data_IF_432509041431
#
_entry.id   IF_432509041431
#
_cell.length_a   1.000
_cell.length_b   1.000
_cell.length_c   1.000
_cell.angle_alpha   90.00
_cell.angle_beta   90.00
_cell.angle_gamma   90.00
#
_symmetry.space_group_name_H-M   'P 1'
#
loop_
_entity.id
_entity.type
_entity.pdbx_description
1 polymer ?
#
# COMPACT_ATOMS: atom_id res chain seq x y z
N UNK A 1 3.05 27.84 -4.16
CA UNK A 1 3.51 27.08 -3.33
C UNK A 1 4.83 28.17 -2.52
N UNK A 2 5.09 28.60 -1.57
CA UNK A 2 6.36 29.31 -0.91
C UNK A 2 7.32 27.98 -0.96
N UNK A 3 8.52 28.52 -1.52
CA UNK A 3 9.88 28.01 -1.74
C UNK A 3 10.18 26.32 -0.33
N UNK A 4 9.47 27.28 0.84
CA UNK A 4 9.81 26.05 1.72
C UNK A 4 9.00 25.49 1.61
N UNK A 5 7.55 25.04 1.43
CA UNK A 5 6.78 24.38 1.24
C UNK A 5 7.23 22.79 -0.28
N UNK A 6 8.18 23.72 -0.87
CA UNK A 6 8.89 22.99 -1.75
C UNK A 6 9.55 22.26 -0.88
N UNK A 7 10.36 22.85 -0.43
CA UNK A 7 11.45 22.22 0.08
C UNK A 7 11.00 21.18 1.19
N UNK A 8 10.29 21.30 2.16
CA UNK A 8 9.10 20.31 2.97
C UNK A 8 9.30 19.24 2.54
N UNK A 9 8.46 19.09 1.31
CA UNK A 9 8.19 17.87 0.15
C UNK A 9 9.45 17.02 -0.25
N UNK A 10 10.49 18.30 -0.49
CA UNK A 10 11.28 17.37 -1.12
C UNK A 10 12.42 16.50 -0.15
N UNK A 11 12.39 17.70 1.09
CA UNK A 11 13.05 16.50 2.47
C UNK A 11 12.38 14.87 2.88
N UNK A 12 11.18 15.65 2.64
CA UNK A 12 10.32 13.73 3.10
C UNK A 12 9.95 12.86 1.95
N UNK A 13 10.80 13.33 0.47
CA UNK A 13 10.60 12.14 -0.85
C UNK A 13 12.03 11.94 -0.69
N UNK A 14 12.91 12.38 -0.42
CA UNK A 14 14.64 11.84 -0.03
C UNK A 14 14.36 11.15 0.86
N UNK A 15 13.81 11.35 1.86
CA UNK A 15 14.04 11.02 3.78
C UNK A 15 13.15 9.27 3.37
N UNK A 16 12.20 9.36 2.48
CA UNK A 16 11.46 7.81 2.20
C UNK A 16 12.41 7.34 1.02
N UNK A 17 13.17 7.65 0.26
CA UNK A 17 14.27 7.18 -0.55
C UNK A 17 15.35 6.34 0.02
N UNK A 18 16.09 7.31 1.30
CA UNK A 18 17.02 6.51 2.01
C UNK A 18 16.78 5.86 2.96
N UNK A 19 15.23 5.93 3.29
CA UNK A 19 14.87 5.22 4.52
C UNK A 19 14.70 3.40 3.84
N UNK A 20 14.39 3.50 2.40
CA UNK A 20 14.21 2.79 1.53
C UNK A 20 15.97 1.88 1.15
N UNK A 21 16.38 2.92 0.61
CA UNK A 21 17.91 2.42 0.70
C UNK A 21 18.54 2.13 1.75
N UNK A 22 18.22 2.60 2.96
CA UNK A 22 19.20 1.80 4.25
C UNK A 22 18.77 0.37 4.63
N UNK A 23 17.37 0.13 4.07
CA UNK A 23 16.90 -1.24 4.22
C UNK A 23 17.23 -1.91 3.31
N UNK A 24 17.47 -1.54 2.55
CA UNK A 24 17.86 -2.60 0.86
C UNK A 24 18.49 -3.98 1.67
N UNK A 25 19.78 -3.34 2.72
CA UNK A 25 20.98 -4.16 3.09
C UNK A 25 20.14 -5.99 3.89
N UNK A 26 19.21 -5.14 4.31
CA UNK A 26 18.27 -6.66 5.27
C UNK A 26 17.38 -7.31 4.07
N UNK A 27 16.97 -6.54 3.13
CA UNK A 27 16.06 -7.37 2.51
C UNK A 27 16.82 -8.30 1.40
N UNK A 28 18.14 -7.78 1.14
CA UNK A 28 18.88 -8.73 0.78
C UNK A 28 19.79 -9.98 1.40
N UNK A 29 19.25 -10.12 2.56
CA UNK A 29 19.65 -11.22 3.02
C UNK A 29 19.17 -12.99 2.52
N UNK A 30 17.88 -12.31 1.80
CA UNK A 30 17.51 -13.98 1.24
C UNK A 30 15.78 -13.76 0.68
N UNK A 31 15.32 -14.64 0.60
CA UNK A 31 13.66 -14.49 -0.23
C UNK A 31 12.87 -14.13 1.21
N UNK A 32 12.94 -15.16 2.34
CA UNK A 32 12.20 -15.26 2.78
C UNK A 32 12.26 -13.26 3.83
N UNK A 33 13.71 -13.08 3.78
CA UNK A 33 14.08 -11.65 4.34
C UNK A 33 12.86 -10.32 3.44
N UNK A 34 13.03 -11.02 2.29
CA UNK A 34 12.38 -9.75 1.11
C UNK A 34 11.06 -10.10 1.30
N UNK A 35 10.72 -11.29 1.11
CA UNK A 35 8.79 -11.06 1.30
C UNK A 35 8.24 -11.19 2.47
N UNK A 36 9.28 -11.70 3.71
CA UNK A 36 8.64 -11.98 4.77
C UNK A 36 8.89 -11.26 6.03
N UNK A 37 9.99 -10.68 5.71
CA UNK A 37 10.77 -9.50 6.47
C UNK A 37 11.60 -10.79 7.70
N UNK A 38 11.69 -11.66 7.20
CA UNK A 38 12.28 -12.67 7.97
C UNK A 38 11.47 -13.15 9.34
N UNK A 39 9.91 -12.81 9.60
CA UNK A 39 9.22 -13.21 10.55
C UNK A 39 9.20 -12.73 12.09
N UNK A 40 10.03 -11.59 12.11
CA UNK A 40 10.75 -11.14 12.78
C UNK A 40 10.00 -9.71 13.09
N UNK A 41 9.21 -9.38 12.46
CA UNK A 41 8.80 -7.79 12.51
C UNK A 41 7.90 -7.84 13.96
N UNK A 42 7.81 -7.08 14.78
CA UNK A 42 6.90 -7.04 15.89
C UNK A 42 5.96 -6.72 15.70
N UNK A 43 4.67 -6.69 16.38
CA UNK A 43 3.45 -6.99 16.51
C UNK A 43 2.80 -5.52 16.22
N UNK A 44 3.51 -4.90 16.60
CA UNK A 44 3.04 -3.21 16.51
C UNK A 44 3.43 -2.44 15.50
N UNK A 45 4.72 -3.10 14.89
CA UNK A 45 5.14 -2.11 13.46
C UNK A 45 3.95 -2.59 12.48
N UNK A 46 3.80 -3.85 12.77
CA UNK A 46 3.01 -4.91 11.63
C UNK A 46 1.37 -4.10 11.68
N UNK A 47 0.88 -4.07 12.76
CA UNK A 47 -0.42 -3.43 12.88
C UNK A 47 -0.39 -1.91 12.67
N UNK A 48 0.83 -1.25 12.50
CA UNK A 48 0.53 0.23 12.21
C UNK A 48 0.68 0.55 11.04
N UNK A 49 1.66 -0.51 9.86
CA UNK A 49 2.12 -0.88 8.55
C UNK A 49 0.44 -0.85 8.13
N UNK A 50 -0.01 -2.09 8.59
CA UNK A 50 -1.55 -2.18 7.96
C UNK A 50 -2.13 -1.01 8.34
N UNK A 51 -2.77 -0.79 9.04
CA UNK A 51 -3.44 0.86 9.22
C UNK A 51 -3.57 1.69 8.67
N UNK A 52 -1.90 1.93 8.39
CA UNK A 52 -1.31 3.11 7.20
C UNK A 52 -1.54 2.45 6.41
N UNK A 53 -1.58 1.28 5.51
CA UNK A 53 -1.66 1.38 4.38
C UNK A 53 -3.41 0.92 3.57
N UNK A 54 -4.48 1.04 4.69
CA UNK A 54 -6.01 1.39 4.35
C UNK A 54 -6.12 2.83 4.25
N UNK A 55 -5.26 3.98 4.56
CA UNK A 55 -5.21 5.39 5.07
C UNK A 55 -4.40 5.30 3.28
N UNK A 56 -5.36 6.25 2.08
CA UNK A 56 -4.69 6.62 0.98
C UNK A 56 -5.49 8.09 1.07
N UNK A 57 -5.07 8.77 -0.40
CA UNK A 57 -5.21 10.28 -0.96
C UNK A 57 -6.65 10.15 -1.54
N UNK A 58 -6.86 8.90 -1.96
CA UNK A 58 -8.08 8.72 -2.87
C UNK A 58 -9.67 8.60 -1.72
N UNK A 59 -8.82 8.19 -1.18
CA UNK A 59 -10.06 7.37 -0.02
C UNK A 59 -10.62 8.84 0.74
N UNK A 60 -9.52 9.30 1.30
CA UNK A 60 -9.39 10.56 1.93
C UNK A 60 -10.01 11.87 0.91
N UNK A 61 -9.75 11.99 -0.21
CA UNK A 61 -10.62 12.83 -1.28
C UNK A 61 -11.81 12.58 -1.25
N UNK A 62 -12.48 11.39 -1.31
CA UNK A 62 -14.10 10.99 -1.05
C UNK A 62 -14.37 11.34 0.36
N UNK A 63 -13.74 10.56 1.18
CA UNK A 63 -14.25 11.19 2.84
C UNK A 63 -14.41 12.96 2.68
N UNK A 64 -13.78 14.04 2.67
CA UNK A 64 -13.76 15.43 2.39
C UNK A 64 -14.95 15.41 1.39
N UNK A 65 -15.05 15.22 0.09
CA UNK A 65 -16.53 14.86 -0.55
C UNK A 65 -17.66 14.74 -0.26
N UNK A 66 -17.64 13.36 0.58
CA UNK A 66 -18.89 13.11 1.31
C UNK A 66 -19.08 14.08 2.38
N UNK A 67 -18.29 14.99 3.35
CA UNK A 67 -18.45 15.59 4.36
C UNK A 67 -18.66 17.10 3.87
N UNK A 68 -18.21 17.46 2.91
CA UNK A 68 -18.88 18.53 1.68
C UNK A 68 -20.48 18.59 1.42
N UNK A 69 -20.75 17.54 1.04
CA UNK A 69 -22.07 17.09 0.04
C UNK A 69 -23.18 17.04 1.12
N UNK A 70 -22.51 16.02 2.42
CA UNK A 70 -23.92 15.48 3.02
C UNK A 70 -23.63 16.06 4.83
N UNK A 71 -22.69 16.98 4.96
CA UNK A 71 -21.85 17.69 6.20
C UNK A 71 -21.92 16.48 7.28
N UNK A 72 -21.94 16.53 8.38
CA UNK A 72 -21.45 15.82 9.63
C UNK A 72 -21.99 13.78 9.10
N UNK A 73 -22.81 13.62 8.14
CA UNK A 73 -24.15 12.52 8.13
C UNK A 73 -22.51 12.06 7.31
N UNK A 74 -22.00 12.86 6.43
CA UNK A 74 -20.92 11.86 5.23
C UNK A 74 -20.03 11.25 6.16
N UNK A 75 -19.63 11.86 7.34
CA UNK A 75 -18.69 10.69 8.25
C UNK A 75 -19.53 9.46 8.62
N UNK A 76 -20.59 9.53 9.18
CA UNK A 76 -20.75 8.11 9.21
C UNK A 76 -20.87 7.13 8.14
N UNK A 77 -21.10 7.87 6.65
CA UNK A 77 -20.68 6.67 5.47
C UNK A 77 -19.14 5.77 5.66
N UNK A 78 -18.55 6.91 5.73
CA UNK A 78 -17.15 6.28 5.84
C UNK A 78 -17.02 5.76 7.20
N UNK A 79 -17.38 5.75 8.46
CA UNK A 79 -17.10 5.36 9.67
C UNK A 79 -17.70 3.22 9.20
N UNK A 80 -18.58 3.14 8.23
CA UNK A 80 -19.45 1.82 8.04
C UNK A 80 -17.74 1.00 7.56
N UNK A 81 -17.26 1.78 6.51
CA UNK A 81 -16.20 1.31 5.92
C UNK A 81 -14.77 1.63 6.22
N UNK A 82 -14.58 2.59 6.71
CA UNK A 82 -13.07 3.25 6.94
C UNK A 82 -12.45 2.61 8.55
N UNK A 83 -13.55 2.52 9.64
CA UNK A 83 -13.03 1.80 10.59
C UNK A 83 -12.49 0.69 10.28
N UNK A 84 -11.56 0.16 10.20
CA UNK A 84 -10.65 -1.20 10.03
C UNK A 84 -11.13 -1.86 10.69
N UNK A 85 -12.14 -2.60 11.05
CA UNK A 85 -12.48 -3.59 12.34
C UNK A 85 -12.59 -4.80 11.86
N UNK A 86 -12.51 -4.97 10.42
CA UNK A 86 -12.25 -6.08 10.00
C UNK A 86 -10.58 -6.90 9.91
N UNK A 87 -9.70 -6.00 10.44
CA UNK A 87 -8.22 -5.80 10.66
C UNK A 87 -8.45 -6.96 11.84
N UNK A 88 -8.87 -6.30 12.90
CA UNK A 88 -9.02 -7.07 13.95
C UNK A 88 -9.46 -8.02 14.11
N UNK A 89 -10.81 -8.47 13.44
CA UNK A 89 -11.32 -10.13 13.26
C UNK A 89 -10.32 -10.56 12.28
N UNK A 90 -9.71 -10.09 11.15
CA UNK A 90 -8.97 -10.94 10.59
C UNK A 90 -7.37 -11.68 11.22
N UNK A 91 -6.92 -10.27 12.21
CA UNK A 91 -5.62 -11.01 12.76
C UNK A 91 -6.16 -11.59 13.73
N UNK A 92 -7.14 -11.56 14.81
CA UNK A 92 -7.43 -12.68 15.73
C UNK A 92 -7.82 -14.11 14.99
N UNK A 93 -8.61 -14.15 13.87
CA UNK A 93 -9.07 -15.61 13.29
C UNK A 93 -8.28 -16.47 12.29
N UNK A 94 -7.61 -15.29 11.51
CA UNK A 94 -7.05 -15.73 10.50
C UNK A 94 -5.13 -15.58 10.64
N UNK A 95 -4.93 -14.98 11.29
CA UNK A 95 -3.92 -14.44 11.44
C UNK A 95 -2.87 -15.67 12.37
N UNK A 96 -3.64 -16.48 13.26
CA UNK A 96 -2.77 -17.74 13.75
C UNK A 96 -2.59 -18.88 12.74
N UNK A 97 -4.07 -18.81 11.84
CA UNK A 97 -3.59 -19.65 10.51
C UNK A 97 -2.50 -19.51 9.70
N UNK A 98 -2.12 -18.17 9.17
CA UNK A 98 -1.36 -17.46 8.49
C UNK A 98 -0.12 -17.86 9.24
N UNK A 99 0.52 -17.59 10.08
CA UNK A 99 1.72 -18.32 10.65
C UNK A 99 2.16 -19.52 11.27
N UNK A 100 0.81 -20.42 10.86
CA UNK A 100 0.62 -22.03 11.04
C UNK A 100 1.48 -22.43 9.21
N UNK A 101 0.67 -21.90 8.62
CA UNK A 101 0.92 -22.13 7.54
C UNK A 101 2.22 -22.30 6.62
N UNK A 102 3.00 -21.13 7.12
CA UNK A 102 4.17 -21.09 6.72
C UNK A 102 4.08 -21.10 5.21
N UNK A 103 3.22 -20.70 4.43
CA UNK A 103 3.10 -20.20 3.10
C UNK A 103 3.49 -18.97 2.64
N UNK A 104 4.34 -18.90 1.76
CA UNK A 104 4.29 -17.24 1.05
C UNK A 104 3.43 -16.64 0.29
N UNK A 105 2.36 -17.07 -0.20
CA UNK A 105 1.93 -16.25 -1.16
C UNK A 105 0.04 -16.73 -0.64
N UNK A 106 -1.18 -16.26 -0.76
CA UNK A 106 -1.97 -16.75 -0.93
C UNK A 106 -2.94 -17.98 -2.13
N UNK A 107 -2.00 -17.61 -2.83
CA UNK A 107 -2.01 -19.28 -4.28
C UNK A 107 -1.72 -20.50 -3.68
N UNK A 108 -0.38 -20.11 -2.80
CA UNK A 108 0.07 -21.53 -1.82
C UNK A 108 -0.82 -21.73 -0.78
N UNK A 109 -1.51 -20.84 -0.13
CA UNK A 109 -2.42 -21.23 1.09
C UNK A 109 -3.78 -21.64 0.28
N UNK A 110 -4.16 -21.64 -1.21
CA UNK A 110 -4.83 -22.78 -1.61
C UNK A 110 -4.67 -24.13 -1.98
N UNK A 111 -3.63 -24.33 -1.52
CA UNK A 111 -2.63 -25.91 -2.22
C UNK A 111 -3.00 -26.22 -0.67
N UNK A 112 -2.61 -25.70 0.32
CA UNK A 112 -2.07 -25.94 1.71
C UNK A 112 -3.98 -26.34 2.12
N UNK A 113 -4.42 -25.50 1.81
CA UNK A 113 -6.31 -26.13 2.15
C UNK A 113 -6.72 -26.80 1.67
N UNK A 114 -6.47 -26.72 0.06
CA UNK A 114 -7.52 -27.57 -0.87
C UNK A 114 -6.49 -29.12 -1.39
N UNK A 115 -5.66 -29.18 -1.25
CA UNK A 115 -4.99 -30.11 -1.44
C UNK A 115 -4.08 -30.22 -2.34
N UNK A 116 -3.33 -30.64 -3.14
CA UNK A 116 -2.51 -30.88 -4.09
C UNK A 116 -3.42 -31.32 -5.44
N UNK A 117 -4.64 -32.13 -5.24
CA UNK A 117 -5.44 -32.02 -6.34
C UNK A 117 -5.98 -31.49 -7.61
N UNK A 118 -6.37 -32.18 -8.60
CA UNK A 118 -7.12 -31.12 -9.46
C UNK A 118 -7.50 -29.78 -9.20
N UNK A 119 -8.49 -30.17 -7.96
CA UNK A 119 -9.12 -29.35 -7.80
C UNK A 119 -8.52 -27.94 -6.44
N UNK A 120 -7.35 -28.48 -6.19
CA UNK A 120 -6.46 -27.74 -5.80
C UNK A 120 -6.07 -26.29 -6.38
N UNK A 121 -5.46 -27.48 -7.65
CA UNK A 121 -4.36 -26.82 -8.78
C UNK A 121 -5.38 -25.76 -9.20
N UNK A 122 -6.62 -25.52 -9.71
CA UNK A 122 -7.68 -24.75 -10.14
C UNK A 122 -7.58 -23.62 -9.11
N UNK A 123 -7.73 -23.83 -8.01
CA UNK A 123 -8.41 -22.86 -6.87
C UNK A 123 -7.00 -21.82 -6.56
N UNK A 124 -5.95 -22.33 -6.90
CA UNK A 124 -4.29 -21.66 -6.45
C UNK A 124 -4.17 -20.91 -7.67
N UNK A 125 -4.92 -21.29 -8.66
CA UNK A 125 -4.89 -20.45 -10.68
C UNK A 125 -5.83 -19.26 -10.85
N UNK A 126 -6.82 -19.68 -10.06
CA UNK A 126 -7.77 -18.84 -10.13
C UNK A 126 -7.52 -17.66 -8.93
N UNK A 127 -7.13 -17.86 -7.61
CA UNK A 127 -6.63 -16.89 -6.71
C UNK A 127 -5.06 -16.13 -6.71
N UNK A 128 -4.67 -16.90 -8.03
CA UNK A 128 -3.66 -16.29 -8.59
C UNK A 128 -3.85 -15.04 -9.90
N UNK A 129 -4.46 -15.60 -10.36
CA UNK A 129 -5.19 -14.33 -11.49
C UNK A 129 -6.10 -13.36 -10.78
N UNK A 130 -6.80 -13.93 -9.85
CA UNK A 130 -7.82 -12.77 -8.99
C UNK A 130 -7.03 -11.67 -8.32
N UNK A 131 -5.78 -11.98 -7.67
CA UNK A 131 -4.65 -11.18 -6.92
C UNK A 131 -4.00 -10.48 -7.90
N UNK A 132 -3.92 -11.09 -9.09
CA UNK A 132 -3.01 -10.34 -10.35
C UNK A 132 -4.23 -8.90 -10.37
N UNK A 133 -5.41 -9.37 -10.93
CA UNK A 133 -6.03 -8.68 -11.38
C UNK A 133 -6.71 -7.58 -10.54
N UNK A 134 -6.92 -8.00 -9.24
CA UNK A 134 -7.00 -6.85 -8.42
C UNK A 134 -5.80 -5.90 -7.90
N UNK A 135 -4.76 -6.27 -7.80
CA UNK A 135 -3.51 -5.82 -7.72
C UNK A 135 -3.38 -4.48 -8.70
N UNK A 136 -3.83 -5.42 -10.40
CA UNK A 136 -3.55 -3.76 -11.39
C UNK A 136 -4.98 -3.24 -11.02
N UNK A 137 -5.95 -3.59 -10.74
CA UNK A 137 -6.64 -2.34 -10.26
C UNK A 137 -6.65 -1.33 -9.12
N UNK A 138 -6.23 -2.22 -8.20
CA UNK A 138 -5.53 -1.16 -7.07
C UNK A 138 -4.58 0.22 -7.35
N UNK A 139 -3.43 -0.36 -8.32
CA UNK A 139 -2.54 0.44 -9.07
C UNK A 139 -3.25 1.48 -9.55
N UNK A 140 -3.93 1.60 -10.51
CA UNK A 140 -5.05 2.15 -11.61
C UNK A 140 -5.46 2.98 -10.48
N UNK A 141 -6.26 2.53 -9.19
CA UNK A 141 -6.68 3.76 -8.34
C UNK A 141 -5.75 4.71 -8.03
N UNK A 142 -5.26 4.10 -7.10
CA UNK A 142 -4.05 4.94 -6.67
C UNK A 142 -3.07 5.79 -7.30
N UNK A 143 -3.23 5.23 -9.20
CA UNK A 143 -2.58 6.21 -9.46
C UNK A 143 -3.36 7.28 -10.46
N UNK A 144 -4.58 6.78 -10.43
CA UNK A 144 -5.36 8.34 -10.72
C UNK A 144 -5.85 9.00 -9.27
N UNK A 145 -5.62 8.53 -8.09
CA UNK A 145 -6.20 9.69 -6.91
C UNK A 145 -4.43 10.09 -6.57
N UNK A 146 -3.65 9.87 -6.85
CA UNK A 146 -2.48 10.67 -6.41
C UNK A 146 -2.18 11.63 -7.38
N UNK A 147 -2.53 11.02 -8.99
CA UNK A 147 -1.97 11.89 -9.98
C UNK A 147 -3.20 13.18 -9.81
N UNK A 148 -4.39 12.44 -9.75
CA UNK A 148 -5.36 14.29 -8.92
C UNK A 148 -4.63 15.20 -8.38
N UNK A 149 -4.71 14.72 -7.06
CA UNK A 149 -3.90 15.25 -6.18
C UNK A 149 -3.42 16.08 -6.88
N UNK A 150 -1.28 15.40 -6.81
CA UNK A 150 -0.08 16.24 -7.09
C UNK A 150 -0.32 16.94 -8.55
N UNK A 151 -0.78 16.81 -9.31
CA UNK A 151 -1.26 18.15 -10.72
C UNK A 151 -1.92 18.99 -9.98
N UNK A 152 -3.00 19.35 -8.98
CA UNK A 152 -3.16 20.25 -8.42
C UNK A 152 -2.26 20.91 -7.37
N UNK A 153 -1.53 20.32 -6.81
CA UNK A 153 -0.89 20.79 -5.96
C UNK A 153 0.73 21.45 -6.33
N UNK A 154 1.79 20.81 -6.85
CA UNK A 154 2.45 20.66 -8.36
C UNK A 154 2.58 20.96 -9.27
N UNK A 155 1.52 22.01 -9.85
CA UNK A 155 1.33 22.31 -10.97
C UNK A 155 1.80 21.71 -12.15
N UNK A 156 1.92 20.77 -12.52
CA UNK A 156 2.76 20.25 -13.65
C UNK A 156 2.24 20.42 -14.66
N UNK A 157 3.19 21.11 -15.53
CA UNK A 157 2.91 21.05 -16.83
C UNK A 157 2.51 19.73 -17.39
N UNK A 158 1.40 20.07 -18.29
CA UNK A 158 1.19 18.76 -19.42
C UNK A 158 2.04 19.11 -20.59
N UNK A 159 2.97 17.60 -21.12
CA UNK A 159 3.84 17.56 -21.99
C UNK A 159 3.55 16.70 -23.26
N UNK A 160 3.60 16.50 -23.90
CA UNK A 160 3.64 15.72 -25.35
C UNK A 160 2.05 15.30 -25.20
N UNK A 161 0.95 16.55 -25.34
CA UNK A 161 -0.21 16.47 -25.27
C UNK A 161 -0.84 15.03 -24.56
N UNK A 162 -0.23 15.20 -23.62
CA UNK A 162 -0.87 14.47 -22.24
C UNK A 162 -1.20 15.16 -21.22
N UNK A 163 -2.26 14.59 -20.35
CA UNK A 163 -2.76 15.62 -18.98
C UNK A 163 -1.77 16.03 -18.06
N UNK A 164 -1.42 17.13 -17.63
CA UNK A 164 -0.62 16.97 -16.37
C UNK A 164 -1.20 15.66 -15.23
N UNK A 165 -2.05 14.93 -14.93
CA UNK A 165 -1.98 14.36 -14.01
C UNK A 165 -1.80 12.82 -14.77
N UNK A 166 -1.52 12.71 -16.17
CA UNK A 166 -0.60 11.69 -16.11
C UNK A 166 1.00 11.55 -15.69
N UNK A 167 1.78 12.64 -16.00
CA UNK A 167 2.88 12.81 -15.51
C UNK A 167 2.71 13.21 -13.88
N UNK A 168 2.11 12.79 -13.28
CA UNK A 168 2.04 13.71 -11.92
C UNK A 168 1.89 11.91 -11.20
N UNK A 169 1.18 10.95 -11.69
CA UNK A 169 0.85 9.66 -11.64
C UNK A 169 2.11 8.67 -12.25
N UNK A 170 3.14 9.28 -13.29
CA UNK A 170 3.97 8.03 -13.37
C UNK A 170 4.87 8.38 -12.34
N UNK A 171 5.48 9.78 -12.28
CA UNK A 171 6.19 9.99 -10.85
C UNK A 171 5.84 9.68 -10.12
N UNK A 172 5.41 9.12 -9.14
CA UNK A 172 4.75 8.80 -8.38
C UNK A 172 4.99 7.09 -8.37
N UNK A 173 4.59 6.58 -9.51
CA UNK A 173 4.50 4.94 -9.58
C UNK A 173 6.50 4.69 -9.59
N UNK A 174 7.06 5.32 -10.20
CA UNK A 174 8.13 4.97 -10.51
C UNK A 174 9.10 5.44 -8.99
N UNK A 175 8.71 6.75 -8.72
CA UNK A 175 9.32 6.91 -7.34
C UNK A 175 9.29 5.76 -5.78
N UNK A 176 7.62 5.12 -6.24
CA UNK A 176 7.08 4.01 -5.33
C UNK A 176 7.93 2.93 -5.59
N UNK A 177 7.95 2.31 -6.90
CA UNK A 177 9.20 1.40 -7.42
C UNK A 177 10.05 1.07 -6.88
N UNK A 178 10.68 2.46 -7.44
CA UNK A 178 12.20 2.37 -6.79
C UNK A 178 12.61 1.74 -5.36
N UNK A 179 11.59 2.55 -4.16
CA UNK A 179 11.97 2.40 -3.08
C UNK A 179 11.25 0.66 -2.50
N UNK A 180 10.65 0.45 -3.10
CA UNK A 180 9.36 -0.98 -2.84
C UNK A 180 10.43 -1.61 -3.27
N UNK A 181 10.92 -1.79 -4.23
CA UNK A 181 11.65 -2.97 -5.35
C UNK A 181 13.10 -2.86 -4.19
N UNK A 182 13.67 -1.84 -3.88
CA UNK A 182 14.88 -1.73 -3.06
C UNK A 182 14.47 -2.62 -1.60
N UNK A 183 13.75 -1.86 -0.91
CA UNK A 183 13.65 -2.72 0.40
C UNK A 183 13.06 -3.02 0.74
N UNK A 184 12.26 -3.99 -0.14
CA UNK A 184 11.20 -5.67 0.54
C UNK A 184 10.44 -4.94 1.37
N UNK A 185 9.52 -6.01 1.96
CA UNK A 185 8.49 -5.71 3.13
C UNK A 185 9.05 -5.09 4.10
N UNK A 186 10.05 -5.13 4.38
CA UNK A 186 10.57 -4.66 6.15
C UNK A 186 10.54 -3.07 5.54
N UNK A 187 11.25 -2.32 4.49
CA UNK A 187 11.56 -1.28 4.54
C UNK A 187 9.91 -0.09 4.14
N UNK A 188 8.97 -1.06 3.45
CA UNK A 188 7.50 -0.95 3.10
C UNK A 188 6.70 -0.31 4.36
N UNK A 189 6.88 -1.48 5.36
CA UNK A 189 6.22 -1.34 6.51
C UNK A 189 7.07 -0.15 7.94
N UNK A 190 8.03 -0.14 7.60
CA UNK A 190 9.08 0.82 8.26
C UNK A 190 8.36 1.94 7.81
N UNK A 191 8.68 2.48 6.15
CA UNK A 191 7.97 4.02 5.80
C UNK A 191 6.81 3.92 5.66
N UNK A 192 5.50 3.21 5.88
CA UNK A 192 4.28 3.13 6.34
C UNK A 192 4.30 3.67 7.57
N UNK A 193 4.44 2.99 8.70
CA UNK A 193 5.23 3.78 10.48
C UNK A 193 5.11 5.15 10.23
N UNK A 194 6.51 5.51 9.60
CA UNK A 194 6.45 7.52 9.58
C UNK A 194 5.59 7.79 8.59
N UNK A 195 4.80 7.19 7.89
CA UNK A 195 3.58 7.77 6.73
C UNK A 195 2.78 7.76 7.95
N UNK A 196 2.06 6.79 9.07
CA UNK A 196 0.93 7.05 9.16
C UNK A 196 1.20 7.94 10.88
N UNK A 197 2.19 8.04 11.26
CA UNK A 197 2.75 9.10 12.25
C UNK A 197 2.19 10.83 11.82
N UNK A 198 2.55 11.14 10.75
CA UNK A 198 2.44 12.03 9.86
C UNK A 198 0.83 12.87 9.73
N UNK A 199 0.56 11.66 8.76
CA UNK A 199 -0.83 11.79 8.87
C UNK A 199 -1.89 12.32 10.13
#
# INVERSE_FOLDING_TARGET
>A
MSTLDIGIVVVYILGMVIVGLVMQKRASEGIDSYFLGGRKIPWWILGSSGMASNLDISGTMINTAFIFALGAAGFFIEIRGGVTLIMAFLMIFQGKWNRRAEVMTLAEWMHFRFGTDKQGDVARLIAAVSIMIMTVAMITYFAIGSGKFIAEFLHIPGFWGLEPQFWAASLMIVLAMIYTVASGLYGVVWTDVFQGVII
#
